data_IF_166352839148
#
_entry.id   IF_166352839148
#
_cell.length_a   1.000
_cell.length_b   1.000
_cell.length_c   1.000
_cell.angle_alpha   90.00
_cell.angle_beta   90.00
_cell.angle_gamma   90.00
#
_symmetry.space_group_name_H-M   'P 1'
#
loop_
_entity.id
_entity.type
_entity.pdbx_description
1 polymer ?
#
# COMPACT_ATOMS: atom_id res chain seq x y z
N UNK A 1 19.90 -24.72 5.48
CA UNK A 1 19.96 -25.92 4.07
C UNK A 1 19.08 -26.60 4.33
N UNK A 2 18.45 -27.59 5.23
CA UNK A 2 16.86 -28.06 5.28
C UNK A 2 16.02 -28.07 4.64
N UNK A 3 15.28 -26.30 5.19
CA UNK A 3 14.29 -25.82 4.34
C UNK A 3 14.16 -25.61 2.70
N UNK A 4 15.20 -25.44 2.71
CA UNK A 4 15.42 -24.94 0.99
C UNK A 4 15.31 -26.17 0.35
N UNK A 5 16.45 -27.51 0.74
CA UNK A 5 16.12 -28.58 -0.28
C UNK A 5 14.71 -29.49 -0.02
N UNK A 6 14.46 -28.97 1.27
CA UNK A 6 13.04 -29.56 1.45
C UNK A 6 11.59 -28.81 0.40
N UNK A 7 12.18 -27.88 0.06
CA UNK A 7 11.13 -26.78 -0.69
C UNK A 7 11.14 -27.45 -2.22
N UNK A 8 12.38 -27.54 -2.26
CA UNK A 8 12.88 -28.16 -4.02
C UNK A 8 12.17 -29.38 -4.20
N UNK A 9 11.85 -30.23 -3.19
CA UNK A 9 11.48 -31.38 -3.83
C UNK A 9 9.77 -31.49 -3.28
N UNK A 10 9.79 -30.82 -2.66
CA UNK A 10 7.85 -30.67 -2.78
C UNK A 10 7.28 -29.63 -3.41
N UNK A 11 7.86 -28.58 -4.03
CA UNK A 11 7.12 -27.85 -5.11
C UNK A 11 7.75 -27.77 -6.30
N UNK A 12 6.99 -27.77 -7.06
CA UNK A 12 7.28 -28.01 -9.16
C UNK A 12 8.36 -26.79 -9.40
N UNK A 13 7.60 -25.67 -8.71
CA UNK A 13 8.08 -24.29 -9.25
C UNK A 13 8.64 -23.66 -7.47
N UNK A 14 9.79 -23.14 -7.59
CA UNK A 14 10.12 -22.21 -6.19
C UNK A 14 9.79 -20.56 -7.09
N UNK A 15 9.48 -19.66 -6.91
CA UNK A 15 9.49 -18.08 -6.95
C UNK A 15 10.50 -17.45 -6.06
N UNK A 16 10.82 -16.25 -6.49
CA UNK A 16 11.40 -15.55 -5.56
C UNK A 16 10.56 -14.16 -5.77
N UNK A 17 9.66 -14.21 -5.11
CA UNK A 17 8.54 -12.67 -5.19
C UNK A 17 9.43 -11.55 -4.31
N UNK A 18 9.99 -10.15 -5.25
CA UNK A 18 9.95 -8.89 -4.54
C UNK A 18 8.35 -8.55 -4.26
N UNK A 19 8.52 -8.06 -2.93
CA UNK A 19 7.20 -7.41 -2.07
C UNK A 19 7.60 -6.17 -1.50
N UNK A 20 8.70 -5.59 -1.63
CA UNK A 20 9.36 -4.49 -1.28
C UNK A 20 7.92 -3.03 -1.69
N UNK A 21 7.70 -3.44 -2.89
CA UNK A 21 7.01 -2.38 -3.22
C UNK A 21 5.60 -1.99 -2.76
N UNK A 22 5.28 -3.38 -2.38
CA UNK A 22 3.55 -3.40 -1.30
C UNK A 22 3.98 -3.21 -0.05
N UNK A 23 5.34 -3.31 0.55
CA UNK A 23 5.58 -3.09 1.86
C UNK A 23 5.18 -1.07 2.13
N UNK A 24 6.34 -0.47 1.23
CA UNK A 24 6.21 0.87 0.72
C UNK A 24 4.63 1.38 1.04
N UNK A 25 3.83 0.76 0.02
CA UNK A 25 2.43 1.22 -0.19
C UNK A 25 2.00 1.14 1.04
N UNK A 26 1.95 -0.26 1.74
CA UNK A 26 1.33 -0.01 2.94
C UNK A 26 2.25 0.70 4.48
N UNK A 27 3.15 1.05 3.87
CA UNK A 27 3.67 2.21 4.98
C UNK A 27 3.04 3.67 4.57
N UNK A 28 2.74 3.94 3.32
CA UNK A 28 2.40 5.27 2.95
C UNK A 28 0.69 5.23 3.51
N UNK A 29 0.48 3.89 3.15
CA UNK A 29 -1.65 3.73 3.43
C UNK A 29 -1.19 3.98 5.35
N UNK A 30 -0.35 3.34 6.19
CA UNK A 30 -0.40 3.65 7.91
C UNK A 30 -0.14 4.98 7.61
N UNK A 31 0.30 5.94 7.29
CA UNK A 31 0.40 7.30 7.43
C UNK A 31 -0.33 7.92 7.18
N UNK A 32 -1.22 8.00 5.89
CA UNK A 32 -2.79 8.47 5.87
C UNK A 32 -3.51 8.43 6.92
N UNK A 33 -4.01 7.07 7.32
CA UNK A 33 -4.83 6.37 8.32
C UNK A 33 -4.64 7.12 9.42
N UNK A 34 -2.79 7.14 9.96
CA UNK A 34 -3.15 7.29 11.20
C UNK A 34 -3.23 9.25 11.20
N UNK A 35 -3.30 9.95 10.27
CA UNK A 35 -3.10 11.09 10.08
C UNK A 35 -4.87 11.92 10.30
N UNK A 36 -5.63 10.29 9.16
CA UNK A 36 -6.97 10.73 8.96
C UNK A 36 -7.26 10.64 11.09
N UNK A 37 -7.14 9.37 11.69
CA UNK A 37 -7.49 9.39 13.04
C UNK A 37 -6.90 10.19 14.03
N UNK A 38 -6.12 11.19 13.23
CA UNK A 38 -5.79 12.39 14.24
C UNK A 38 -6.80 13.44 14.40
N UNK A 39 -7.13 13.40 13.05
CA UNK A 39 -8.01 14.62 12.48
C UNK A 39 -9.40 14.55 13.26
N UNK A 40 -9.93 13.05 12.99
CA UNK A 40 -11.05 12.25 13.87
C UNK A 40 -11.20 12.08 15.67
N UNK A 41 -9.70 11.63 15.88
CA UNK A 41 -10.33 12.40 17.14
C UNK A 41 -9.96 13.75 17.77
N UNK A 42 -9.43 14.85 17.35
CA UNK A 42 -9.53 16.17 17.06
C UNK A 42 -10.97 16.90 17.24
N UNK A 43 -11.86 16.33 15.73
CA UNK A 43 -12.71 16.58 15.51
C UNK A 43 -14.06 15.70 16.24
N UNK A 44 -14.27 14.97 17.24
CA UNK A 44 -14.90 14.31 18.39
C UNK A 44 -14.28 15.58 19.64
N UNK A 45 -13.36 15.47 19.45
CA UNK A 45 -13.00 16.76 21.43
C UNK A 45 -13.59 18.10 21.04
N UNK A 46 -13.55 18.48 19.75
CA UNK A 46 -13.60 20.08 19.39
C UNK A 46 -15.22 20.09 18.76
N UNK A 47 -15.85 19.75 18.37
CA UNK A 47 -16.44 19.62 17.15
C UNK A 47 -16.41 20.58 16.10
N UNK A 48 -15.34 20.39 15.77
CA UNK A 48 -14.79 22.18 14.53
C UNK A 48 -14.13 20.82 13.30
N UNK A 49 -14.25 21.16 12.44
CA UNK A 49 -13.28 20.50 11.24
C UNK A 49 -12.62 22.12 10.49
N UNK A 50 -11.82 21.43 10.34
CA UNK A 50 -10.69 22.85 9.65
C UNK A 50 -10.74 22.44 8.47
N UNK A 51 -10.70 23.54 7.54
CA UNK A 51 -10.60 23.09 5.85
C UNK A 51 -9.36 22.61 5.15
N UNK A 52 -8.31 23.33 6.64
CA UNK A 52 -7.08 23.29 5.93
C UNK A 52 -7.00 20.91 6.41
N UNK A 53 -7.58 21.00 7.32
CA UNK A 53 -7.84 19.00 7.69
C UNK A 53 -7.89 18.33 6.43
N UNK A 54 -8.93 18.83 5.82
CA UNK A 54 -9.81 17.99 4.51
C UNK A 54 -8.72 18.32 3.65
N UNK A 55 -7.98 19.13 3.46
CA UNK A 55 -6.79 19.42 2.51
C UNK A 55 -5.70 18.66 2.56
N UNK A 56 -5.34 18.37 3.99
CA UNK A 56 -4.21 17.98 3.88
C UNK A 56 -4.73 15.86 3.84
N UNK A 57 -6.07 15.47 4.00
CA UNK A 57 -6.43 14.50 4.22
C UNK A 57 -6.45 14.44 2.66
N UNK A 58 -7.08 14.78 1.55
CA UNK A 58 -7.52 14.82 0.39
C UNK A 58 -5.35 14.42 -0.60
N UNK A 59 -4.84 15.60 -0.02
CA UNK A 59 -3.10 14.78 -0.03
C UNK A 59 -2.85 13.53 -0.16
N UNK A 60 -2.85 13.66 0.90
CA UNK A 60 -2.38 11.94 1.42
C UNK A 60 -3.30 10.93 0.84
N UNK A 61 -4.30 11.01 0.36
CA UNK A 61 -4.98 10.21 0.11
C UNK A 61 -4.86 10.06 -1.79
N UNK A 62 -4.67 11.58 -2.31
CA UNK A 62 -4.44 11.84 -3.80
C UNK A 62 -2.59 10.67 -4.19
N UNK A 63 -2.31 11.00 -3.13
CA UNK A 63 -0.54 10.69 -3.21
C UNK A 63 -0.62 9.15 -3.16
N UNK A 64 -1.02 8.62 -2.11
CA UNK A 64 -1.37 7.30 -1.57
C UNK A 64 -2.36 6.67 -2.93
N UNK A 65 -3.11 6.88 -3.57
CA UNK A 65 -3.60 6.58 -5.01
C UNK A 65 -2.94 6.68 -5.97
N UNK A 66 -1.80 7.47 -6.36
CA UNK A 66 -0.83 7.63 -7.56
C UNK A 66 -0.04 6.40 -7.42
N UNK A 67 1.04 5.59 -5.91
CA UNK A 67 1.50 5.08 -5.79
C UNK A 67 0.68 3.40 -6.35
N UNK A 68 -0.17 3.53 -5.60
CA UNK A 68 -1.46 2.58 -5.89
C UNK A 68 -1.29 2.00 -7.53
N UNK A 69 -2.03 3.17 -8.38
CA UNK A 69 -1.69 3.26 -9.59
C UNK A 69 -0.68 2.80 -10.34
N UNK A 70 0.50 3.23 -9.69
CA UNK A 70 1.54 2.80 -10.74
C UNK A 70 1.47 1.43 -10.47
N UNK A 71 1.87 0.54 -8.92
CA UNK A 71 1.66 -1.20 -8.78
C UNK A 71 0.88 -2.06 -9.91
N UNK A 72 -0.35 -1.33 -10.00
CA UNK A 72 -1.70 -1.67 -11.04
C UNK A 72 -1.63 -1.95 -12.38
N UNK A 73 -0.81 -0.61 -12.75
CA UNK A 73 -0.37 -0.41 -14.03
C UNK A 73 0.62 -1.60 -14.60
N UNK A 74 1.38 -1.50 -13.65
CA UNK A 74 2.56 -2.46 -14.04
C UNK A 74 2.48 -3.93 -13.74
N UNK A 75 1.22 -4.32 -12.98
CA UNK A 75 0.93 -5.69 -13.35
C UNK A 75 0.14 -5.88 -14.74
N UNK A 76 -1.00 -4.95 -14.79
CA UNK A 76 -1.98 -5.06 -15.76
C UNK A 76 -0.60 -5.63 -16.88
N UNK A 77 0.36 -4.53 -17.22
CA UNK A 77 1.22 -4.95 -18.69
C UNK A 77 1.67 -6.02 -19.13
N UNK A 78 2.09 -6.67 -18.06
CA UNK A 78 2.43 -7.76 -17.48
C UNK A 78 1.71 -8.93 -17.73
N UNK A 79 0.24 -8.87 -17.56
CA UNK A 79 -0.92 -9.66 -17.75
C UNK A 79 -1.24 -9.59 -18.95
N UNK A 80 -0.98 -8.31 -19.67
CA UNK A 80 -1.99 -8.20 -21.09
C UNK A 80 -0.79 -8.72 -22.39
N UNK A 81 0.22 -8.73 -21.35
CA UNK A 81 1.41 -8.43 -23.18
C UNK A 81 1.96 -10.45 -23.13
N UNK A 82 0.72 -11.58 -22.75
CA UNK A 82 0.94 -13.07 -22.89
C UNK A 82 0.49 -13.30 -23.77
N UNK A 83 0.75 -13.17 -24.99
CA UNK A 83 0.70 -14.58 -25.85
C UNK A 83 2.37 -15.43 -26.57
#
# INVERSE_FOLDING_TARGET
>A
MSHFIRKCVLEKEIYQLDLEPFRDLQGLLSNATNNINQIAKRVNSTGVIYKEDIGDMKKEIEHFSKELWQIHSLLLNRTSGGD
#
